data_IF_725938059216
#
_entry.id   IF_725938059216
#
_cell.length_a   1.000
_cell.length_b   1.000
_cell.length_c   1.000
_cell.angle_alpha   90.00
_cell.angle_beta   90.00
_cell.angle_gamma   90.00
#
_symmetry.space_group_name_H-M   'P 1'
#
loop_
_entity.id
_entity.type
_entity.pdbx_description
1 polymer ?
#
# COMPACT_ATOMS: atom_id res chain seq x y z
N UNK A 1 3.18 67.98 27.49
CA UNK A 1 3.23 66.16 27.57
C UNK A 1 2.14 65.83 28.13
N UNK A 2 1.61 64.87 27.57
CA UNK A 2 -0.07 64.23 27.40
C UNK A 2 -0.94 64.86 26.46
N UNK A 3 -0.48 64.40 25.31
CA UNK A 3 -1.18 64.49 23.78
C UNK A 3 -0.19 63.69 22.90
N UNK A 4 -1.01 62.39 22.15
CA UNK A 4 -0.33 61.55 21.82
C UNK A 4 -0.52 60.29 22.46
N UNK A 5 -1.46 59.36 23.01
CA UNK A 5 -1.59 57.72 22.91
C UNK A 5 -3.24 57.76 22.85
N UNK A 6 -3.58 57.62 22.20
CA UNK A 6 -5.17 57.54 22.04
C UNK A 6 -5.69 56.78 20.87
N UNK A 7 -5.02 56.59 19.98
CA UNK A 7 -6.36 56.44 18.72
C UNK A 7 -5.31 55.24 17.73
N UNK A 8 -5.64 53.98 18.61
CA UNK A 8 -4.92 52.68 17.79
C UNK A 8 -5.48 51.87 17.68
N UNK A 9 -6.93 51.40 17.95
CA UNK A 9 -8.10 50.53 18.11
C UNK A 9 -9.20 50.73 17.61
N UNK A 10 -9.65 51.14 16.40
CA UNK A 10 -11.15 50.93 15.93
C UNK A 10 -11.30 51.05 14.54
N UNK A 11 -9.96 50.03 14.03
CA UNK A 11 -10.76 49.63 12.27
C UNK A 11 -10.28 48.37 12.34
N UNK A 12 -11.82 47.14 12.64
CA UNK A 12 -12.05 45.98 11.46
C UNK A 12 -12.80 46.16 11.30
N UNK A 13 -13.56 45.34 10.35
CA UNK A 13 -14.41 45.68 8.99
C UNK A 13 -14.79 46.24 7.99
N UNK A 14 -14.06 46.33 6.98
CA UNK A 14 -14.38 46.87 5.57
C UNK A 14 -13.62 45.89 4.58
N UNK A 15 -14.45 44.85 4.15
CA UNK A 15 -15.02 44.43 2.98
C UNK A 15 -13.56 43.46 2.13
N UNK A 16 -13.98 41.83 2.28
CA UNK A 16 -12.86 41.14 1.22
C UNK A 16 -12.99 41.22 -0.35
N UNK A 17 -13.05 42.46 -0.79
CA UNK A 17 -12.77 42.34 -2.13
C UNK A 17 -11.91 43.11 -3.38
N UNK A 18 -10.84 43.40 -2.46
CA UNK A 18 -9.53 44.35 -3.06
C UNK A 18 -8.30 43.56 -3.02
N UNK A 19 -8.40 42.95 -2.56
CA UNK A 19 -6.81 41.81 -2.28
C UNK A 19 -7.04 41.11 -3.79
N UNK A 20 -8.00 40.70 -4.11
CA UNK A 20 -7.96 39.55 -5.30
C UNK A 20 -7.11 40.35 -6.74
N UNK A 21 -7.35 41.72 -7.14
CA UNK A 21 -6.56 42.82 -8.15
C UNK A 21 -5.06 42.77 -8.15
N UNK A 22 -4.13 42.63 -6.84
CA UNK A 22 -3.14 43.29 -7.12
C UNK A 22 -2.07 42.38 -7.12
N UNK A 23 -2.45 40.56 -7.43
CA UNK A 23 -1.88 39.28 -8.02
C UNK A 23 -1.56 39.26 -8.89
N UNK A 24 -2.34 40.17 -9.69
CA UNK A 24 -2.92 39.10 -11.21
C UNK A 24 -1.76 40.13 -12.30
N UNK A 25 -1.21 40.81 -12.35
CA UNK A 25 -0.44 41.87 -13.26
C UNK A 25 1.19 41.41 -12.68
N UNK A 26 1.65 40.77 -11.94
CA UNK A 26 3.21 40.24 -11.29
C UNK A 26 3.24 38.86 -11.96
N UNK A 27 2.64 37.81 -12.53
CA UNK A 27 2.90 36.32 -13.47
C UNK A 27 2.44 36.39 -14.65
N UNK A 28 2.35 37.82 -15.23
CA UNK A 28 2.36 38.02 -16.70
C UNK A 28 3.79 38.37 -17.43
N UNK A 29 4.80 38.93 -16.98
CA UNK A 29 6.24 38.82 -16.97
C UNK A 29 7.15 38.23 -17.13
N UNK A 30 6.59 37.02 -15.92
CA UNK A 30 7.75 35.65 -16.32
C UNK A 30 7.20 34.70 -17.39
N UNK A 31 6.23 34.67 -18.50
CA UNK A 31 6.78 33.98 -19.42
C UNK A 31 6.52 34.22 -20.92
N UNK A 32 7.65 34.98 -21.08
CA UNK A 32 8.36 35.81 -22.21
C UNK A 32 9.98 35.54 -22.78
N UNK A 33 10.28 35.17 -21.52
CA UNK A 33 11.88 34.60 -21.75
C UNK A 33 12.31 32.89 -21.01
N UNK A 34 11.72 31.82 -21.17
CA UNK A 34 12.74 30.70 -21.14
C UNK A 34 12.03 29.92 -22.68
N UNK A 35 12.26 30.48 -23.81
CA UNK A 35 11.98 29.69 -25.02
C UNK A 35 13.76 29.89 -25.83
N UNK A 36 14.66 29.47 -25.09
CA UNK A 36 15.75 28.65 -26.22
C UNK A 36 15.81 27.01 -26.11
N UNK A 37 15.43 26.31 -27.64
CA UNK A 37 16.50 25.23 -27.77
C UNK A 37 16.06 23.71 -27.77
N UNK A 38 14.90 23.36 -27.85
CA UNK A 38 14.70 21.95 -28.00
C UNK A 38 15.52 21.84 -29.70
N UNK A 39 16.81 21.59 -29.93
CA UNK A 39 17.60 21.39 -31.17
C UNK A 39 16.74 20.07 -31.42
N UNK A 40 16.49 19.73 -32.92
CA UNK A 40 15.94 19.01 -33.39
C UNK A 40 17.16 17.65 -33.59
N UNK A 41 17.42 16.59 -33.21
CA UNK A 41 18.20 15.26 -33.10
C UNK A 41 17.38 14.03 -33.61
N UNK A 42 17.95 13.63 -34.49
CA UNK A 42 17.40 12.33 -35.34
C UNK A 42 15.67 12.20 -35.57
N UNK A 43 15.77 12.77 -36.75
CA UNK A 43 14.37 12.07 -37.73
C UNK A 43 14.97 12.27 -39.12
N UNK A 44 16.13 11.48 -39.24
CA UNK A 44 16.67 10.93 -40.71
C UNK A 44 16.63 9.20 -40.36
N UNK A 45 15.95 8.53 -40.93
CA UNK A 45 15.88 7.18 -40.90
C UNK A 45 15.16 6.48 -41.60
N UNK A 46 15.19 6.99 -43.23
CA UNK A 46 14.72 6.54 -44.47
C UNK A 46 13.52 5.07 -44.42
N UNK A 47 12.44 5.35 -44.91
CA UNK A 47 11.72 4.14 -45.48
C UNK A 47 12.19 3.65 -46.98
N UNK A 48 13.53 2.66 -47.06
CA UNK A 48 13.00 1.76 -47.81
C UNK A 48 12.84 0.53 -47.63
N UNK A 49 11.63 -0.71 -47.42
CA UNK A 49 11.28 -0.58 -49.10
C UNK A 49 11.85 -1.84 -49.19
N UNK A 50 11.01 -3.02 -49.25
CA UNK A 50 11.09 -4.23 -49.72
C UNK A 50 9.57 -5.02 -48.94
N UNK A 51 8.59 -5.29 -49.54
CA UNK A 51 8.12 -6.64 -49.38
C UNK A 51 8.80 -7.60 -49.62
N UNK A 52 8.61 -8.92 -49.23
CA UNK A 52 8.44 -10.56 -49.85
C UNK A 52 8.05 -11.27 -49.19
N UNK A 53 6.71 -11.53 -48.71
CA UNK A 53 6.34 -13.06 -48.18
C UNK A 53 7.02 -13.91 -48.91
N UNK A 54 7.43 -14.91 -48.14
CA UNK A 54 7.48 -16.59 -48.81
C UNK A 54 6.97 -17.62 -47.66
N UNK A 55 5.59 -17.44 -47.85
CA UNK A 55 5.01 -18.91 -46.81
C UNK A 55 5.66 -20.14 -47.82
N UNK A 56 6.62 -21.37 -47.43
CA UNK A 56 6.79 -22.25 -48.08
C UNK A 56 6.33 -23.24 -46.94
N UNK A 57 5.28 -23.93 -46.78
CA UNK A 57 5.36 -25.60 -45.82
C UNK A 57 5.74 -26.37 -46.14
N UNK A 58 5.91 -27.44 -45.18
CA UNK A 58 6.92 -28.30 -44.64
C UNK A 58 7.21 -29.46 -45.36
N UNK A 59 8.02 -30.39 -45.89
CA UNK A 59 8.47 -31.64 -45.91
C UNK A 59 9.58 -32.08 -45.41
N UNK A 60 9.21 -32.78 -44.49
CA UNK A 60 9.02 -34.71 -44.29
C UNK A 60 10.82 -35.16 -44.42
N UNK A 61 10.95 -35.86 -43.65
CA UNK A 61 12.24 -37.39 -43.52
C UNK A 61 13.14 -37.44 -44.14
N UNK A 62 13.70 -38.12 -43.14
CA UNK A 62 15.00 -39.43 -43.17
C UNK A 62 16.46 -38.80 -44.09
N UNK A 63 17.57 -39.54 -43.54
CA UNK A 63 18.21 -40.70 -42.84
C UNK A 63 18.99 -40.77 -42.00
N UNK A 64 19.41 -40.95 -40.98
CA UNK A 64 20.24 -41.98 -41.39
C UNK A 64 21.65 -40.98 -41.71
N UNK A 65 23.28 -41.26 -40.90
CA UNK A 65 24.18 -42.28 -41.09
C UNK A 65 25.09 -42.05 -40.26
N UNK A 66 25.47 -42.97 -38.88
CA UNK A 66 26.39 -43.39 -38.66
C UNK A 66 27.69 -42.66 -38.77
N UNK A 67 28.65 -42.22 -37.60
CA UNK A 67 29.94 -41.93 -37.21
C UNK A 67 30.61 -42.19 -36.46
N UNK A 68 31.15 -43.30 -36.69
CA UNK A 68 32.66 -43.69 -35.54
C UNK A 68 33.87 -43.22 -35.04
N UNK A 69 33.86 -43.19 -33.69
CA UNK A 69 35.35 -42.83 -32.62
C UNK A 69 35.73 -41.31 -33.10
N UNK A 70 36.67 -41.20 -32.26
CA UNK A 70 37.32 -41.80 -30.81
C UNK A 70 38.61 -40.51 -30.45
N UNK A 71 38.62 -40.15 -28.84
CA UNK A 71 39.71 -39.51 -28.34
C UNK A 71 40.33 -38.45 -28.55
N UNK A 72 40.42 -37.64 -27.47
CA UNK A 72 41.41 -37.88 -26.18
C UNK A 72 41.19 -36.49 -25.63
N UNK A 73 41.08 -36.67 -24.23
CA UNK A 73 41.57 -35.48 -22.95
C UNK A 73 40.26 -35.35 -22.00
N UNK A 74 40.32 -36.68 -20.83
CA UNK A 74 41.11 -36.35 -19.49
C UNK A 74 41.56 -34.76 -19.02
N UNK A 75 41.17 -34.62 -17.71
CA UNK A 75 41.02 -35.31 -16.57
C UNK A 75 39.63 -34.98 -15.75
N UNK A 76 39.19 -35.51 -14.93
CA UNK A 76 39.08 -36.39 -13.67
C UNK A 76 39.45 -35.63 -12.52
N UNK A 77 38.94 -35.17 -11.57
CA UNK A 77 38.24 -36.10 -10.65
C UNK A 77 37.61 -35.66 -9.41
N UNK A 78 36.17 -36.14 -8.75
CA UNK A 78 35.63 -36.38 -7.74
C UNK A 78 35.59 -35.64 -6.55
N UNK A 79 34.37 -35.16 -5.84
CA UNK A 79 33.49 -34.99 -4.92
C UNK A 79 34.76 -35.43 -3.84
N UNK A 80 34.39 -34.89 -2.64
CA UNK A 80 33.35 -35.24 -1.22
C UNK A 80 33.31 -34.30 -0.42
N UNK A 81 32.32 -33.97 0.26
CA UNK A 81 32.11 -33.31 1.77
C UNK A 81 32.92 -33.43 2.79
N UNK A 82 32.60 -32.27 3.49
CA UNK A 82 33.53 -32.70 4.76
C UNK A 82 32.40 -31.31 5.88
N UNK A 83 31.69 -31.91 6.90
CA UNK A 83 31.33 -31.49 8.25
C UNK A 83 31.82 -31.04 8.83
N UNK A 84 31.40 -29.82 9.88
CA UNK A 84 31.35 -29.84 11.44
C UNK A 84 33.05 -29.03 12.16
N UNK A 85 32.85 -28.44 13.36
CA UNK A 85 31.62 -28.24 14.61
C UNK A 85 31.38 -27.01 14.79
N UNK A 86 30.93 -27.66 16.02
CA UNK A 86 30.20 -26.37 16.97
C UNK A 86 31.18 -26.18 18.76
N UNK A 87 30.92 -24.77 19.25
CA UNK A 87 30.82 -24.43 20.39
C UNK A 87 32.33 -24.15 20.73
N UNK A 88 32.82 -23.05 21.52
CA UNK A 88 31.94 -23.29 23.18
C UNK A 88 32.24 -21.64 23.70
N UNK A 89 31.30 -21.79 24.84
CA UNK A 89 31.44 -20.41 25.55
C UNK A 89 32.68 -19.70 26.24
N UNK A 90 31.91 -18.27 27.04
CA UNK A 90 32.56 -17.68 28.05
C UNK A 90 32.09 -16.63 28.41
N UNK A 91 31.14 -15.92 29.21
CA UNK A 91 31.10 -15.65 30.83
C UNK A 91 31.62 -14.59 31.46
N UNK A 92 30.93 -13.62 32.08
CA UNK A 92 31.56 -13.03 33.21
C UNK A 92 30.80 -11.02 32.39
N UNK A 93 30.35 -10.67 33.04
CA UNK A 93 29.55 -10.53 34.60
C UNK A 93 28.59 -9.17 35.24
N UNK A 94 27.55 -9.47 36.33
CA UNK A 94 26.54 -8.52 36.62
C UNK A 94 26.95 -7.60 37.30
N UNK A 95 26.58 -6.33 37.52
CA UNK A 95 26.18 -5.76 38.35
C UNK A 95 25.07 -5.35 38.84
N UNK A 96 24.36 -5.64 40.14
CA UNK A 96 23.13 -5.68 40.13
C UNK A 96 22.83 -3.79 40.59
N UNK A 97 21.72 -3.63 40.62
CA UNK A 97 21.10 -2.49 41.68
C UNK A 97 19.21 -2.72 41.59
N UNK A 98 18.93 -4.01 42.57
CA UNK A 98 17.42 -3.21 43.21
C UNK A 98 17.88 -2.68 44.11
N UNK A 99 16.97 -1.85 44.50
CA UNK A 99 16.68 -1.00 45.82
C UNK A 99 15.17 -0.36 45.74
N UNK A 100 14.40 -1.25 46.91
CA UNK A 100 13.63 -1.22 47.80
C UNK A 100 12.76 -0.47 47.43
N UNK A 101 11.27 -1.16 48.00
CA UNK A 101 10.09 -0.75 48.05
C UNK A 101 9.86 -0.06 49.34
N UNK A 102 8.66 0.58 49.62
CA UNK A 102 7.32 0.16 50.05
C UNK A 102 5.52 0.89 49.44
N UNK A 103 4.93 0.15 49.25
CA UNK A 103 3.95 -0.28 50.16
C UNK A 103 3.38 0.33 51.18
N UNK A 104 2.22 1.00 51.37
CA UNK A 104 0.95 1.77 51.96
C UNK A 104 0.07 1.27 51.50
N UNK A 105 -1.06 0.73 51.45
CA UNK A 105 -2.03 0.48 52.70
C UNK A 105 -3.03 1.44 52.75
N UNK A 106 -4.38 1.17 52.42
CA UNK A 106 -5.55 2.01 53.31
C UNK A 106 -6.28 2.67 52.21
N UNK A 107 -7.57 2.39 52.21
CA UNK A 107 -8.62 1.82 52.67
C UNK A 107 -9.95 1.91 51.48
N UNK A 108 -11.04 1.52 51.36
CA UNK A 108 -12.44 1.39 50.82
C UNK A 108 -12.96 2.26 51.51
N UNK A 109 -14.03 3.31 51.15
CA UNK A 109 -15.45 2.90 51.89
C UNK A 109 -16.61 2.55 51.04
N UNK A 110 -17.66 1.69 51.07
CA UNK A 110 -19.16 1.56 51.09
C UNK A 110 -19.56 1.40 52.40
N UNK A 111 -20.74 0.97 52.37
CA UNK A 111 -21.45 2.28 51.82
C UNK A 111 -22.70 3.87 52.13
N UNK A 112 -23.52 3.95 52.00
CA UNK A 112 -25.15 4.21 52.05
C UNK A 112 -26.03 4.63 50.30
N UNK A 113 -27.29 4.47 51.19
CA UNK A 113 -28.27 4.35 49.97
C UNK A 113 -28.67 5.01 49.27
N UNK A 114 -29.83 4.58 48.48
CA UNK A 114 -31.11 5.38 48.19
C UNK A 114 -31.28 5.83 46.58
N UNK A 115 -31.65 5.04 45.70
CA UNK A 115 -33.38 5.82 44.92
C UNK A 115 -33.19 4.78 43.76
N UNK A 116 -34.50 3.53 44.23
CA UNK A 116 -35.45 3.31 43.27
C UNK A 116 -35.90 3.94 42.12
N UNK A 117 -35.73 3.62 40.85
CA UNK A 117 -36.30 4.16 39.93
C UNK A 117 -36.71 3.47 38.73
N UNK A 118 -37.47 2.70 39.02
CA UNK A 118 -38.07 1.64 37.84
C UNK A 118 -39.23 2.29 36.54
N UNK A 119 -38.20 2.36 35.67
CA UNK A 119 -38.64 2.95 34.42
C UNK A 119 -38.42 1.45 33.54
N UNK A 120 -39.80 0.69 33.29
CA UNK A 120 -40.08 -0.63 32.68
C UNK A 120 -40.88 -0.07 31.18
N UNK A 121 -40.04 0.77 30.65
CA UNK A 121 -40.14 1.25 29.37
C UNK A 121 -40.02 0.36 28.26
N UNK A 122 -41.08 -0.93 27.74
CA UNK A 122 -40.97 -1.79 26.86
C UNK A 122 -40.28 -1.54 25.58
N UNK A 123 -39.18 -1.89 25.59
CA UNK A 123 -38.51 -1.71 24.10
C UNK A 123 -39.29 -2.71 23.15
N UNK A 124 -39.67 -2.08 21.66
CA UNK A 124 -39.94 -2.77 20.20
C UNK A 124 -39.24 -3.84 19.85
N UNK A 125 -39.30 -4.78 19.91
CA UNK A 125 -38.99 -5.81 19.46
C UNK A 125 -38.40 -5.44 18.05
N UNK A 126 -37.19 -5.29 17.48
CA UNK A 126 -36.70 -4.68 16.43
C UNK A 126 -36.25 -5.79 16.17
N UNK A 127 -37.36 -6.64 14.74
CA UNK A 127 -36.55 -7.76 14.06
C UNK A 127 -35.49 -6.99 13.08
N UNK A 128 -34.38 -7.63 13.55
CA UNK A 128 -33.17 -7.31 12.87
C UNK A 128 -33.02 -8.75 11.74
N UNK A 129 -33.88 -8.94 11.27
CA UNK A 129 -33.39 -9.34 9.77
C UNK A 129 -31.99 -9.50 9.66
N UNK A 130 -31.55 -11.22 9.88
CA UNK A 130 -30.35 -11.61 10.25
C UNK A 130 -29.75 -10.73 8.58
N UNK A 131 -28.29 -9.71 8.96
CA UNK A 131 -27.38 -9.29 8.05
C UNK A 131 -26.51 -10.93 7.66
N UNK A 132 -26.69 -11.34 6.81
CA UNK A 132 -25.63 -12.26 6.47
C UNK A 132 -24.22 -11.71 6.15
N UNK A 133 -23.30 -10.93 7.24
CA UNK A 133 -21.92 -10.46 7.15
C UNK A 133 -21.95 -11.42 6.40
N UNK A 134 -21.42 -11.33 5.13
CA UNK A 134 -20.18 -12.05 4.34
C UNK A 134 -18.91 -11.79 5.24
N UNK A 135 -18.48 -13.22 4.99
CA UNK A 135 -17.00 -13.05 6.44
C UNK A 135 -15.94 -12.43 5.09
N UNK A 136 -15.44 -11.49 5.25
CA UNK A 136 -14.16 -11.28 4.74
C UNK A 136 -13.81 -11.84 4.34
N UNK A 137 -12.85 -11.93 3.00
CA UNK A 137 -12.04 -12.91 2.11
C UNK A 137 -10.45 -12.25 2.44
N UNK A 138 -9.68 -12.78 2.71
CA UNK A 138 -7.84 -12.60 2.36
C UNK A 138 -7.80 -11.85 1.24
N UNK A 139 -6.84 -10.97 0.84
CA UNK A 139 -6.34 -10.55 -0.11
C UNK A 139 -4.62 -11.45 0.28
N UNK A 140 -4.31 -12.22 -0.62
CA UNK A 140 -3.05 -12.92 -0.68
C UNK A 140 -2.18 -12.61 -2.49
N UNK A 141 -1.09 -12.14 -1.65
CA UNK A 141 0.08 -11.40 -2.79
C UNK A 141 0.64 -12.90 -3.67
N UNK A 142 0.46 -12.79 -4.52
CA UNK A 142 1.35 -14.11 -5.33
C UNK A 142 2.73 -14.48 -5.22
N UNK A 143 3.88 -13.34 -4.86
CA UNK A 143 5.15 -13.40 -4.74
C UNK A 143 5.66 -14.04 -3.40
N UNK A 144 5.22 -13.30 -2.75
CA UNK A 144 5.30 -13.23 -1.11
C UNK A 144 4.28 -14.24 -0.25
N UNK A 145 3.16 -15.34 -0.61
CA UNK A 145 2.19 -15.84 -0.25
C UNK A 145 1.56 -15.45 1.25
N UNK A 146 1.61 -13.98 1.30
CA UNK A 146 1.59 -12.95 2.80
C UNK A 146 0.24 -12.48 2.20
N UNK A 147 -0.89 -11.81 3.58
CA UNK A 147 -1.85 -11.42 2.87
C UNK A 147 -1.80 -9.69 3.04
N UNK A 148 -2.77 -8.48 2.50
CA UNK A 148 -2.73 -7.53 2.45
C UNK A 148 -3.34 -7.32 3.93
N UNK A 149 -2.38 -6.77 4.69
CA UNK A 149 -2.78 -6.27 5.84
C UNK A 149 -2.98 -4.83 6.39
N UNK A 150 -4.05 -4.45 7.07
CA UNK A 150 -3.95 -3.29 7.42
C UNK A 150 -2.88 -2.89 8.96
N UNK A 151 -1.94 -1.93 8.57
CA UNK A 151 -0.84 -2.44 9.87
C UNK A 151 -1.10 -1.82 10.78
N UNK A 152 -0.44 -2.49 11.83
CA UNK A 152 -1.43 -2.86 13.43
C UNK A 152 -2.69 -3.07 13.87
N UNK A 153 -3.49 -3.54 12.54
CA UNK A 153 -5.00 -3.39 13.38
C UNK A 153 -5.36 -1.99 13.31
N UNK A 154 -4.95 -0.97 13.05
CA UNK A 154 -4.93 0.25 13.16
C UNK A 154 -6.07 0.34 12.26
N UNK A 155 -7.20 1.68 13.15
CA UNK A 155 -8.42 2.34 12.50
C UNK A 155 -7.89 4.06 12.75
N UNK A 156 -6.82 4.28 12.48
CA UNK A 156 -6.76 5.68 12.41
C UNK A 156 -6.67 6.22 11.36
N UNK A 157 -6.95 7.59 10.58
CA UNK A 157 -6.92 8.00 9.18
C UNK A 157 -5.48 7.66 8.33
N UNK A 158 -5.31 7.46 7.36
CA UNK A 158 -4.38 7.26 6.67
C UNK A 158 -3.48 6.21 7.04
N UNK A 159 -3.53 5.06 7.66
CA UNK A 159 -2.92 3.98 8.04
C UNK A 159 -2.35 3.25 7.03
N UNK A 160 -1.25 2.99 6.53
CA UNK A 160 -0.82 2.37 5.56
C UNK A 160 -0.90 1.15 5.75
N UNK A 161 -1.12 0.70 4.46
CA UNK A 161 -1.26 -1.06 4.37
C UNK A 161 -0.20 -1.73 3.81
N UNK A 162 0.19 -3.04 4.31
CA UNK A 162 1.32 -3.76 4.39
C UNK A 162 0.89 -5.29 4.32
N UNK A 163 2.19 -6.08 3.20
CA UNK A 163 2.39 -7.32 3.47
C UNK A 163 2.31 -7.89 4.96
N UNK A 164 1.49 -9.23 5.44
CA UNK A 164 1.52 -9.79 6.37
C UNK A 164 1.65 -11.07 6.72
N UNK A 165 1.91 -12.21 7.22
CA UNK A 165 1.45 -13.57 7.42
C UNK A 165 0.00 -13.51 7.44
N UNK A 166 -0.37 -14.69 6.96
CA UNK A 166 -2.09 -15.05 6.55
C UNK A 166 -2.74 -15.72 7.99
N UNK A 167 -3.01 -14.65 8.40
CA UNK A 167 -3.94 -14.93 9.77
C UNK A 167 -5.39 -14.76 9.59
N UNK A 168 -6.19 -15.00 10.51
CA UNK A 168 -7.72 -14.63 10.78
C UNK A 168 -7.85 -13.49 11.55
N UNK A 169 -7.05 -12.64 10.96
CA UNK A 169 -7.28 -11.28 12.06
C UNK A 169 -8.26 -10.15 11.62
N UNK A 170 -9.16 -9.22 11.75
CA UNK A 170 -10.56 -8.69 11.43
C UNK A 170 -9.26 -7.59 10.62
N UNK A 171 -8.05 -7.47 10.57
CA UNK A 171 -7.29 -6.28 9.83
C UNK A 171 -6.75 -7.28 8.43
N UNK A 172 -6.87 -8.36 8.07
CA UNK A 172 -6.94 -9.06 6.86
C UNK A 172 -7.84 -9.52 6.59
N UNK A 173 -9.35 -9.38 7.39
CA UNK A 173 -10.54 -9.73 6.65
C UNK A 173 -10.98 -8.68 5.70
N UNK A 174 -11.02 -8.54 4.39
CA UNK A 174 -11.31 -7.83 3.27
C UNK A 174 -12.81 -7.84 2.42
N UNK A 175 -13.63 -7.45 2.68
CA UNK A 175 -14.65 -7.39 1.72
C UNK A 175 -14.24 -6.31 0.20
N UNK A 176 -14.39 -6.95 -0.45
CA UNK A 176 -14.59 -6.39 -2.24
C UNK A 176 -16.44 -5.74 -2.38
N UNK A 177 -16.61 -4.53 -2.07
CA UNK A 177 -17.82 -4.37 -1.92
C UNK A 177 -18.72 -3.69 -3.99
N UNK A 178 -19.45 -4.19 -4.21
CA UNK A 178 -19.76 -3.98 -5.46
C UNK A 178 -20.03 -2.06 -5.83
N UNK A 179 -19.97 -1.46 -5.19
CA UNK A 179 -19.42 -0.17 -5.18
C UNK A 179 -18.11 0.16 -5.51
N UNK A 180 -17.17 -1.08 -5.65
CA UNK A 180 -15.82 -1.41 -6.16
C UNK A 180 -14.78 -0.40 -5.32
N UNK A 181 -15.36 -0.19 -4.12
CA UNK A 181 -14.47 -0.03 -2.68
C UNK A 181 -14.30 -1.34 -1.99
N UNK A 182 -12.89 -1.38 -1.38
CA UNK A 182 -12.11 -2.60 -0.65
C UNK A 182 -11.99 -2.08 0.93
N UNK A 183 -12.92 -3.24 1.58
CA UNK A 183 -13.03 -2.82 2.95
C UNK A 183 -12.61 -3.44 3.78
N UNK A 184 -12.00 -2.90 5.10
CA UNK A 184 -11.70 -3.79 6.21
C UNK A 184 -12.07 -2.65 7.35
N UNK A 185 -12.22 -3.55 8.58
CA UNK A 185 -12.41 -2.71 9.88
C UNK A 185 -12.89 -1.58 9.63
N UNK A 186 -14.10 -1.50 8.63
CA UNK A 186 -15.26 -0.39 8.84
C UNK A 186 -14.93 0.89 7.92
N UNK A 187 -13.64 0.22 7.26
CA UNK A 187 -13.04 1.59 6.78
C UNK A 187 -12.13 0.99 4.58
N UNK A 188 -11.96 2.01 4.17
CA UNK A 188 -12.16 1.70 2.56
C UNK A 188 -10.50 1.70 2.58
N UNK A 189 -9.98 0.86 1.65
CA UNK A 189 -8.87 1.14 0.86
C UNK A 189 -8.48 2.34 0.36
N UNK A 190 -7.77 2.94 0.13
CA UNK A 190 -7.28 4.60 -0.44
C UNK A 190 -6.16 4.65 -1.40
N UNK A 191 -5.67 5.14 -2.00
CA UNK A 191 -4.82 5.62 -2.84
C UNK A 191 -4.41 7.49 -1.72
N UNK A 192 -3.36 7.78 -1.09
CA UNK A 192 -3.20 8.79 -0.53
C UNK A 192 -3.03 10.01 -1.30
N UNK A 193 -3.90 10.85 -0.79
CA UNK A 193 -4.28 12.17 -1.77
C UNK A 193 -5.04 12.26 -3.13
N UNK A 194 -4.83 11.08 -3.35
CA UNK A 194 -5.90 10.44 -4.55
C UNK A 194 -5.05 10.63 -6.21
N UNK A 195 -3.08 10.80 -5.30
CA UNK A 195 -2.52 10.40 -6.59
C UNK A 195 -2.59 9.55 -7.26
N UNK A 196 -2.09 9.80 -8.58
CA UNK A 196 -1.72 8.90 -10.04
C UNK A 196 -0.50 8.60 -9.90
N UNK A 197 0.78 8.87 -9.18
CA UNK A 197 2.06 8.90 -9.20
C UNK A 197 2.20 7.12 -8.95
N UNK A 198 3.85 6.83 -9.42
CA UNK A 198 4.08 5.60 -8.92
C UNK A 198 4.95 6.35 -7.86
N UNK A 199 4.50 5.15 -7.10
CA UNK A 199 5.07 4.78 -5.47
C UNK A 199 4.12 6.21 -4.02
N UNK A 200 2.88 6.34 -5.16
CA UNK A 200 1.89 6.64 -4.03
C UNK A 200 1.65 5.49 -2.78
N UNK A 201 1.36 6.10 -1.46
CA UNK A 201 1.25 5.37 -0.36
C UNK A 201 -0.40 4.56 -0.58
N UNK A 202 -0.89 3.46 -0.60
CA UNK A 202 -2.10 2.47 -0.47
C UNK A 202 -2.53 2.42 1.21
N UNK A 203 -3.20 3.15 1.64
CA UNK A 203 -3.64 3.18 2.78
C UNK A 203 -4.80 2.94 3.45
N UNK A 204 -5.64 2.95 4.66
CA UNK A 204 -7.10 2.81 5.05
C UNK A 204 -7.47 3.95 5.80
N UNK A 205 -8.45 4.30 5.00
CA UNK A 205 -9.08 6.09 5.71
C UNK A 205 -10.91 5.56 5.56
N UNK A 206 -11.65 6.85 6.25
CA UNK A 206 -12.92 6.83 5.59
C UNK A 206 -13.35 6.35 4.58
N UNK A 207 -14.42 6.33 4.08
CA UNK A 207 -15.32 5.90 3.06
C UNK A 207 -15.58 7.13 2.15
N UNK A 208 -15.58 7.62 1.13
CA UNK A 208 -15.93 9.09 0.73
C UNK A 208 -16.01 8.89 -0.30
N UNK A 209 -16.46 7.76 -1.04
CA UNK A 209 -16.89 7.64 -2.94
C UNK A 209 -16.17 8.17 -3.81
N UNK A 210 -14.94 8.68 -3.78
CA UNK A 210 -13.60 9.30 -4.50
C UNK A 210 -12.75 8.31 -5.54
N UNK A 211 -12.84 8.16 -6.64
CA UNK A 211 -12.15 6.79 -7.32
C UNK A 211 -11.00 6.81 -6.82
N UNK A 212 -10.48 7.66 -5.63
CA UNK A 212 -9.33 6.81 -4.97
C UNK A 212 -9.47 5.85 -4.31
N UNK A 213 -10.52 5.09 -3.84
CA UNK A 213 -10.93 4.31 -3.03
C UNK A 213 -11.77 3.01 -4.47
N UNK A 214 -11.58 3.29 -5.11
CA UNK A 214 -12.25 2.41 -6.15
C UNK A 214 -11.21 1.43 -7.07
N UNK A 215 -11.44 0.07 -6.33
CA UNK A 215 -10.78 -0.65 -6.64
C UNK A 215 -11.09 -2.09 -7.47
N UNK A 216 -10.15 -2.52 -8.89
CA UNK A 216 -10.85 -3.84 -9.13
C UNK A 216 -10.22 -5.17 -9.32
N UNK A 217 -10.42 -5.81 -8.56
CA UNK A 217 -9.68 -7.67 -8.53
C UNK A 217 -10.20 -8.15 -10.29
N UNK A 218 -8.93 -8.28 -11.04
CA UNK A 218 -9.32 -8.18 -12.70
C UNK A 218 -9.13 -10.02 -12.17
N UNK A 219 -8.92 -10.78 -13.92
CA UNK A 219 -8.58 -11.82 -14.14
C UNK A 219 -6.92 -12.53 -14.47
N UNK A 220 -6.40 -11.32 -14.61
CA UNK A 220 -4.84 -11.38 -14.37
C UNK A 220 -4.52 -11.15 -13.36
N UNK A 221 -5.46 -11.14 -11.88
CA UNK A 221 -4.82 -11.25 -10.63
C UNK A 221 -4.09 -10.03 -10.29
N UNK A 222 -4.32 -8.46 -11.24
CA UNK A 222 -3.86 -7.27 -10.23
C UNK A 222 -5.06 -6.78 -10.13
N UNK A 223 -4.77 -6.30 -8.94
CA UNK A 223 -5.60 -5.36 -8.03
C UNK A 223 -5.69 -4.15 -8.11
N UNK A 224 -6.64 -3.65 -8.86
CA UNK A 224 -6.16 -2.05 -10.09
C UNK A 224 -7.19 -0.97 -9.29
N UNK A 225 -6.56 0.49 -8.94
CA UNK A 225 -7.17 1.49 -8.63
C UNK A 225 -7.35 2.20 -10.00
N UNK A 226 -8.97 2.29 -10.06
CA UNK A 226 -9.86 2.57 -11.27
C UNK A 226 -9.65 3.72 -12.34
N UNK A 227 -9.05 4.73 -10.70
CA UNK A 227 -8.88 6.56 -11.17
C UNK A 227 -7.39 6.67 -11.97
N UNK A 228 -6.47 5.29 -11.31
CA UNK A 228 -5.19 5.91 -11.46
C UNK A 228 -5.02 4.78 -12.59
N UNK A 229 -5.45 3.96 -13.24
CA UNK A 229 -5.16 3.17 -13.79
C UNK A 229 -4.05 1.92 -13.49
N UNK A 230 -3.59 2.18 -12.25
CA UNK A 230 -2.36 1.18 -11.34
C UNK A 230 -2.88 0.44 -10.74
N UNK A 231 -1.74 -0.54 -10.32
CA UNK A 231 -1.42 -1.76 -9.44
C UNK A 231 -1.19 -1.19 -8.17
N UNK A 232 -1.88 -1.75 -7.45
CA UNK A 232 -1.88 -2.31 -5.78
C UNK A 232 -0.17 -3.16 -5.56
N UNK A 233 0.63 -2.81 -5.73
CA UNK A 233 2.38 -3.14 -6.23
C UNK A 233 2.80 -3.77 -4.13
N UNK A 234 3.23 -4.82 -3.79
CA UNK A 234 4.43 -4.84 -2.72
C UNK A 234 5.43 -4.05 -3.41
N UNK A 235 6.05 -3.11 -2.73
CA UNK A 235 7.02 -1.80 -2.60
C UNK A 235 8.41 -2.77 -2.53
N UNK A 236 8.98 -2.13 -3.63
CA UNK A 236 10.40 -2.85 -4.14
C UNK A 236 10.68 -4.05 -4.18
N UNK A 237 9.75 -5.24 -4.47
CA UNK A 237 9.53 -6.66 -4.88
C UNK A 237 9.80 -7.42 -3.45
N UNK A 238 9.70 -6.56 -2.01
CA UNK A 238 9.71 -6.82 -1.10
C UNK A 238 8.81 -8.31 -0.84
N UNK A 239 9.51 -9.54 0.41
CA UNK A 239 8.58 -10.71 0.69
C UNK A 239 8.36 -10.48 1.65
N UNK A 240 8.92 -9.89 2.85
CA UNK A 240 8.93 -9.92 4.18
C UNK A 240 7.57 -9.50 4.79
N UNK A 241 7.36 -9.88 6.01
CA UNK A 241 6.49 -8.92 6.57
C UNK A 241 6.29 -7.48 6.87
N UNK A 242 5.83 -6.67 7.09
CA UNK A 242 5.53 -5.43 7.23
C UNK A 242 5.98 -4.76 5.94
N UNK A 243 6.42 -5.28 4.88
CA UNK A 243 6.67 -4.71 3.36
C UNK A 243 5.66 -3.90 3.15
N UNK A 244 5.49 -2.59 2.53
CA UNK A 244 4.44 -2.18 2.40
C UNK A 244 4.12 -1.94 1.12
N UNK A 245 2.35 -1.65 0.98
CA UNK A 245 2.40 -1.66 -0.39
C UNK A 245 1.87 -0.31 -1.09
N UNK A 246 2.04 -0.33 -2.20
CA UNK A 246 2.09 1.41 -2.80
C UNK A 246 1.07 1.19 -4.22
N UNK A 247 0.99 2.31 -5.00
CA UNK A 247 0.32 2.00 -5.98
C UNK A 247 1.48 1.84 -7.38
N UNK A 248 1.26 1.52 -8.21
CA UNK A 248 2.49 1.73 -9.11
C UNK A 248 2.22 0.96 -10.51
N UNK A 249 2.94 1.79 -11.62
CA UNK A 249 2.18 0.80 -13.02
C UNK A 249 2.50 -0.69 -13.30
N UNK A 250 1.50 -0.73 -13.85
CA UNK A 250 1.06 -2.21 -13.65
C UNK A 250 2.20 -3.23 -14.59
N UNK A 251 2.57 -3.89 -14.10
CA UNK A 251 4.46 -4.23 -14.98
C UNK A 251 3.86 -6.16 -15.12
N UNK A 252 2.83 -6.27 -15.10
CA UNK A 252 2.60 -8.06 -14.97
C UNK A 252 3.08 -8.55 -13.77
N UNK A 253 3.99 -8.43 -12.88
CA UNK A 253 4.87 -8.87 -12.22
C UNK A 253 4.67 -9.23 -10.78
N UNK A 254 4.62 -10.57 -10.24
CA UNK A 254 3.55 -11.53 -9.34
C UNK A 254 4.01 -10.65 -7.90
N UNK A 255 4.91 -9.48 -7.78
CA UNK A 255 4.62 -8.67 -6.56
C UNK A 255 3.10 -7.55 -6.71
N UNK A 256 2.56 -7.77 -8.04
CA UNK A 256 0.91 -7.07 -8.18
C UNK A 256 0.43 -7.65 -8.52
N UNK A 257 0.29 -9.31 -8.41
CA UNK A 257 -0.81 -10.30 -8.35
C UNK A 257 -1.17 -10.66 -6.86
N UNK A 258 -2.17 -10.51 -6.99
CA UNK A 258 -3.15 -10.73 -5.99
C UNK A 258 -4.56 -11.74 -6.01
N UNK A 259 -4.60 -12.41 -5.02
CA UNK A 259 -5.81 -13.91 -4.91
C UNK A 259 -6.68 -13.46 -3.81
N UNK A 260 -8.18 -13.72 -3.75
CA UNK A 260 -8.80 -14.04 -2.66
C UNK A 260 -8.73 -14.99 -2.30
N UNK A 261 -8.84 -15.87 -0.66
CA UNK A 261 -8.26 -16.80 -0.02
C UNK A 261 -9.00 -16.83 1.53
#
# INVERSE_FOLDING_TARGET
>A
LYSILYVTHMISCFSPFVCCLCQSLLCLCLCVFFFPQQTAYERLRSPVGSEMCITASPGSTRLGDHWTGGETGAYGTAVPSSASPSAQASRGDATDRASDRPKADDAAPTPDEGATGTATESAPAASATGASTTAGVRIRGQASGRCLDVMDGSTAERTPLQIWDCSGAARQRWRLASDGTVRALGMCMDVDGGSRDDGATIQLTSCNGTGAQQFRLNAAHDLVNVQADKCVDVKDLGTGNGTRVQLWTCTGSDNQKWSTA
#
